data_IF_539687445504
#
_entry.id   IF_539687445504
#
_cell.length_a   1.000
_cell.length_b   1.000
_cell.length_c   1.000
_cell.angle_alpha   90.00
_cell.angle_beta   90.00
_cell.angle_gamma   90.00
#
_symmetry.space_group_name_H-M   'P 1'
#
loop_
_entity.id
_entity.type
_entity.pdbx_description
1 polymer ?
#
# COMPACT_ATOMS: atom_id res chain seq x y z
N UNK A 1 31.89 -8.18 -22.24
CA UNK A 1 31.88 -6.45 -21.34
C UNK A 1 30.33 -7.05 -20.41
N UNK A 2 30.31 -7.93 -19.27
CA UNK A 2 29.00 -7.85 -18.69
C UNK A 2 28.80 -6.53 -18.17
N UNK A 3 27.94 -5.45 -18.41
CA UNK A 3 26.78 -4.50 -17.97
C UNK A 3 27.01 -5.19 -16.33
N UNK A 4 27.97 -4.59 -15.34
CA UNK A 4 27.65 -4.44 -14.40
C UNK A 4 26.82 -2.94 -14.03
N UNK A 5 25.76 -3.25 -13.57
CA UNK A 5 24.73 -2.66 -12.79
C UNK A 5 25.65 -1.42 -12.37
N UNK A 6 25.43 0.07 -12.31
CA UNK A 6 25.91 0.87 -10.91
C UNK A 6 25.48 -0.01 -9.78
N UNK A 7 26.42 0.18 -8.60
CA UNK A 7 25.53 0.17 -7.38
C UNK A 7 24.88 0.71 -7.12
N UNK A 8 23.35 0.37 -6.93
CA UNK A 8 22.44 0.51 -6.45
C UNK A 8 22.39 1.41 -5.28
N UNK A 9 22.09 2.75 -5.31
CA UNK A 9 22.78 3.17 -3.94
C UNK A 9 21.66 2.54 -2.41
N UNK A 10 22.51 2.19 -1.78
CA UNK A 10 21.27 1.56 -0.28
C UNK A 10 20.62 2.12 -0.11
N UNK A 11 20.50 3.64 -0.21
CA UNK A 11 19.29 4.71 0.06
C UNK A 11 18.96 5.53 -0.93
N UNK A 12 17.83 4.93 -1.05
CA UNK A 12 16.41 5.79 -1.52
C UNK A 12 15.57 6.75 -1.28
N UNK A 13 16.10 7.89 -1.31
CA UNK A 13 14.62 9.51 -0.84
C UNK A 13 13.91 9.21 -0.99
N UNK A 14 13.34 8.08 -2.35
CA UNK A 14 12.19 8.55 -2.23
C UNK A 14 11.27 7.29 -1.61
N UNK A 15 11.69 6.57 -1.31
CA UNK A 15 11.60 4.45 -0.65
C UNK A 15 11.11 5.58 0.76
N UNK A 16 12.21 5.86 1.54
CA UNK A 16 12.40 6.08 2.55
C UNK A 16 11.08 7.68 3.25
N UNK A 17 10.79 8.43 1.96
CA UNK A 17 9.86 9.19 1.83
C UNK A 17 8.58 8.39 2.27
N UNK A 18 8.07 7.55 1.15
CA UNK A 18 7.32 6.43 1.48
C UNK A 18 7.01 5.69 2.51
N UNK A 19 8.00 5.16 3.14
CA UNK A 19 8.13 4.41 4.27
C UNK A 19 7.60 5.46 5.86
N UNK A 20 8.42 6.89 5.37
CA UNK A 20 7.85 7.71 6.37
C UNK A 20 6.33 8.28 6.61
N UNK A 21 5.63 8.59 5.39
CA UNK A 21 4.53 8.84 5.00
C UNK A 21 3.54 8.12 5.48
N UNK A 22 3.58 6.77 4.84
CA UNK A 22 2.76 5.50 5.23
C UNK A 22 2.90 5.23 6.88
N UNK A 23 4.16 5.40 7.67
CA UNK A 23 4.27 5.11 8.68
C UNK A 23 3.32 6.06 9.46
N UNK A 24 3.12 7.08 9.39
CA UNK A 24 2.74 8.43 9.92
C UNK A 24 1.14 8.09 9.31
N UNK A 25 1.00 7.70 8.15
CA UNK A 25 -0.83 7.67 7.72
C UNK A 25 -1.05 6.38 8.39
N UNK A 26 -0.41 5.74 8.95
CA UNK A 26 -0.74 4.21 9.62
C UNK A 26 -0.75 4.26 11.23
N UNK A 27 -0.70 5.46 11.62
CA UNK A 27 -0.05 5.59 12.74
C UNK A 27 -1.04 4.95 13.79
N UNK A 28 -1.28 4.13 14.69
CA UNK A 28 -2.16 3.64 15.44
C UNK A 28 -3.51 3.03 15.13
N UNK A 29 -2.68 2.14 13.52
CA UNK A 29 -4.05 0.93 12.94
C UNK A 29 -3.10 -0.36 12.95
N UNK A 30 -4.10 -1.52 13.03
CA UNK A 30 -3.65 -2.50 13.40
C UNK A 30 -4.46 -3.96 12.02
N UNK A 31 -3.78 -4.69 11.76
CA UNK A 31 -3.91 -5.59 10.95
C UNK A 31 -4.94 -6.26 11.48
N UNK A 32 -5.80 -7.08 10.59
CA UNK A 32 -7.04 -7.54 11.06
C UNK A 32 -7.33 -9.15 10.86
N UNK A 33 -5.91 -9.64 10.88
CA UNK A 33 -5.04 -11.36 11.20
C UNK A 33 -3.99 -11.12 10.92
N UNK A 34 -3.51 -12.24 11.48
CA UNK A 34 -2.52 -12.81 11.80
C UNK A 34 -2.09 -14.31 10.92
N UNK A 35 -0.81 -14.16 10.27
CA UNK A 35 -0.70 -15.36 9.26
C UNK A 35 -0.15 -16.64 10.27
N UNK A 36 -0.01 -16.75 11.52
CA UNK A 36 0.28 -17.56 12.66
C UNK A 36 -0.28 -17.34 14.31
N UNK A 37 -0.28 -18.16 14.76
CA UNK A 37 -0.52 -17.84 16.05
C UNK A 37 1.08 -16.95 17.34
N UNK A 38 0.36 -16.02 17.58
CA UNK A 38 1.79 -15.71 18.37
C UNK A 38 2.36 -16.22 18.76
N UNK A 39 3.71 -15.63 18.47
CA UNK A 39 4.94 -16.15 19.40
C UNK A 39 5.18 -16.11 20.64
N UNK A 40 4.53 -14.97 21.51
CA UNK A 40 4.36 -14.78 22.17
C UNK A 40 3.03 -14.43 23.27
N UNK A 41 3.30 -14.78 24.46
CA UNK A 41 1.76 -14.99 25.54
C UNK A 41 1.18 -13.58 25.46
N UNK A 42 -0.27 -13.67 25.00
CA UNK A 42 -0.93 -12.57 25.28
C UNK A 42 -2.43 -12.39 26.21
N UNK A 43 -2.78 -11.65 26.49
CA UNK A 43 -3.72 -11.56 27.55
C UNK A 43 -5.17 -12.36 26.34
N UNK A 44 -6.10 -12.68 26.71
CA UNK A 44 -6.69 -13.30 26.17
C UNK A 44 -8.31 -13.01 25.33
N UNK A 45 -8.10 -11.43 25.69
CA UNK A 45 -8.99 -10.03 25.36
C UNK A 45 -8.03 -9.61 24.22
N UNK A 46 -6.86 -9.63 24.00
CA UNK A 46 -6.03 -8.63 23.46
C UNK A 46 -6.70 -9.01 21.47
N UNK A 47 -6.91 -7.19 21.25
CA UNK A 47 -6.61 -7.48 19.92
C UNK A 47 -5.54 -7.46 19.29
N UNK A 48 -5.11 -7.96 17.54
CA UNK A 48 -4.10 -7.94 16.94
C UNK A 48 -3.42 -6.66 17.34
N UNK A 49 -2.31 -6.31 17.85
CA UNK A 49 -1.27 -5.72 17.63
C UNK A 49 -0.37 -5.70 16.77
N UNK A 50 -0.43 -5.77 15.44
CA UNK A 50 0.56 -5.98 14.26
C UNK A 50 0.14 -4.86 13.79
N UNK A 51 1.05 -3.77 13.58
CA UNK A 51 0.67 -2.24 13.04
C UNK A 51 0.23 -2.85 11.71
N UNK A 52 -0.23 -1.61 10.90
CA UNK A 52 -0.28 -2.10 9.18
C UNK A 52 0.45 -1.53 8.39
N UNK A 53 1.72 -0.52 8.66
CA UNK A 53 2.83 -0.66 8.41
C UNK A 53 3.95 -1.88 8.35
N UNK A 54 3.47 -3.10 8.98
CA UNK A 54 4.30 -4.42 8.07
C UNK A 54 3.96 -4.98 7.33
N UNK A 55 2.51 -5.02 7.14
CA UNK A 55 2.24 -4.73 5.64
C UNK A 55 2.49 -4.04 4.47
N UNK A 56 2.50 -2.97 4.54
CA UNK A 56 3.05 -2.63 3.28
C UNK A 56 4.82 -2.48 3.73
N UNK A 57 5.36 -2.89 4.07
CA UNK A 57 6.77 -3.59 4.30
C UNK A 57 6.87 -4.39 3.37
N UNK A 58 5.76 -5.24 3.59
CA UNK A 58 5.70 -7.15 3.58
C UNK A 58 5.36 -6.82 1.54
N UNK A 59 4.67 -5.92 1.11
CA UNK A 59 4.06 -5.64 0.01
C UNK A 59 5.43 -5.09 -0.92
N UNK A 60 5.95 -4.08 -0.39
CA UNK A 60 6.84 -3.62 -0.76
C UNK A 60 8.03 -4.44 -0.99
N UNK A 61 8.56 -4.94 -0.49
CA UNK A 61 9.33 -6.38 -0.22
C UNK A 61 9.26 -6.94 -1.11
N UNK A 62 8.09 -7.70 -1.57
CA UNK A 62 7.22 -8.54 -2.69
C UNK A 62 7.47 -7.59 -3.81
N UNK A 63 7.14 -6.43 -4.10
CA UNK A 63 7.40 -5.92 -5.61
C UNK A 63 8.53 -5.74 -5.28
N UNK A 64 9.75 -5.25 -4.55
CA UNK A 64 11.33 -5.24 -4.55
C UNK A 64 12.20 -6.51 -5.50
N UNK A 65 11.66 -7.04 -4.54
CA UNK A 65 12.20 -8.97 -4.83
C UNK A 65 11.73 -9.37 -6.09
N UNK A 66 10.57 -9.18 -6.44
CA UNK A 66 9.92 -9.03 -7.64
C UNK A 66 10.84 -8.26 -9.53
N UNK A 67 11.50 -7.23 -8.89
CA UNK A 67 12.54 -6.57 -9.42
C UNK A 67 11.75 -5.29 -10.36
N UNK A 68 11.06 -4.88 -9.43
CA UNK A 68 10.31 -3.42 -9.69
C UNK A 68 11.31 -2.32 -9.29
N UNK A 69 11.17 -1.30 -9.70
CA UNK A 69 12.36 -0.14 -9.76
C UNK A 69 11.02 1.17 -8.36
N UNK A 70 12.31 1.81 -7.77
CA UNK A 70 11.93 2.59 -6.75
C UNK A 70 10.27 2.87 -6.73
N UNK A 71 10.25 3.57 -7.75
CA UNK A 71 8.66 4.25 -8.27
C UNK A 71 7.23 3.48 -7.48
N UNK A 72 7.50 1.78 -7.62
CA UNK A 72 6.48 0.90 -7.45
C UNK A 72 6.43 0.47 -6.64
N UNK A 73 8.11 0.26 -5.66
CA UNK A 73 8.29 0.12 -4.38
C UNK A 73 7.50 1.27 -3.48
N UNK A 74 7.98 2.55 -3.41
CA UNK A 74 7.58 3.37 -3.12
C UNK A 74 5.66 3.25 -2.99
N UNK A 75 4.85 3.17 -4.23
CA UNK A 75 3.42 2.52 -4.32
C UNK A 75 3.02 2.15 -3.41
N UNK A 76 3.83 0.80 -3.32
CA UNK A 76 3.74 -0.46 -2.62
C UNK A 76 3.91 -0.32 -1.01
N UNK A 77 4.27 0.80 -0.63
CA UNK A 77 4.14 1.32 0.68
C UNK A 77 3.01 2.60 1.22
N UNK A 78 2.19 2.41 -0.29
CA UNK A 78 1.49 3.80 -0.15
C UNK A 78 0.36 3.70 -0.61
N UNK A 79 0.36 2.31 -0.72
CA UNK A 79 -1.14 1.43 -1.61
C UNK A 79 -2.59 1.02 -0.89
N UNK A 80 -2.84 1.34 0.68
CA UNK A 80 -3.38 1.49 1.15
C UNK A 80 -3.76 3.15 1.74
N UNK A 81 -3.18 4.22 1.54
CA UNK A 81 -3.34 5.55 2.32
C UNK A 81 -4.16 6.38 1.74
N UNK A 82 -4.24 6.13 0.53
CA UNK A 82 -5.92 6.68 -0.19
C UNK A 82 -6.76 6.14 0.27
N UNK A 83 -6.66 4.59 0.35
CA UNK A 83 -8.50 3.96 0.83
C UNK A 83 -8.77 4.02 1.84
N UNK A 84 -7.43 3.74 2.82
CA UNK A 84 -8.12 4.04 4.61
C UNK A 84 -8.06 5.48 4.94
N UNK A 85 -8.85 5.26 6.27
CA UNK A 85 -8.73 6.31 7.12
C UNK A 85 -7.65 5.97 8.00
N UNK A 86 -7.01 7.08 8.35
CA UNK A 86 -6.13 6.83 9.40
C UNK A 86 -7.01 7.11 10.84
N UNK A 87 -5.97 6.68 11.78
CA UNK A 87 -6.77 6.64 13.67
C UNK A 87 -7.72 8.10 13.66
N UNK A 88 -8.23 9.04 12.80
CA UNK A 88 -8.84 9.99 13.42
C UNK A 88 -9.83 10.34 12.49
N UNK A 89 -10.01 9.23 11.33
CA UNK A 89 -11.05 8.91 10.72
C UNK A 89 -10.66 9.50 9.15
N UNK A 90 -9.57 10.57 8.96
CA UNK A 90 -9.27 10.96 7.44
C UNK A 90 -9.29 10.00 6.49
N UNK A 91 -9.04 11.34 5.29
CA UNK A 91 -8.72 10.16 4.35
C UNK A 91 -7.80 11.24 3.74
N UNK A 92 -6.57 10.42 2.82
CA UNK A 92 -5.61 11.11 2.85
C UNK A 92 -5.81 11.47 0.81
N UNK A 93 -5.97 12.53 0.48
CA UNK A 93 -6.53 13.18 -0.90
C UNK A 93 -5.09 12.70 -1.85
N UNK A 94 -5.95 12.32 -3.04
CA UNK A 94 -4.62 12.13 -4.13
C UNK A 94 -4.23 13.64 -4.76
N UNK A 95 -4.86 14.70 -4.27
CA UNK A 95 -3.90 16.04 -4.54
C UNK A 95 -2.40 16.14 -3.48
N UNK A 96 -2.84 15.75 -2.27
CA UNK A 96 -2.04 15.72 -1.24
C UNK A 96 -0.79 14.64 -1.15
N UNK A 97 -1.06 13.71 -1.58
CA UNK A 97 -0.28 12.35 -2.32
C UNK A 97 0.44 12.75 -3.08
N UNK A 98 0.19 13.85 -4.05
CA UNK A 98 0.81 14.45 -5.45
C UNK A 98 2.05 14.79 -4.98
N UNK A 99 1.25 16.22 -3.92
CA UNK A 99 2.05 16.99 -4.06
C UNK A 99 3.33 16.51 -2.58
N UNK A 100 3.33 15.06 -2.05
CA UNK A 100 4.55 14.75 -1.20
C UNK A 100 5.55 13.44 -2.28
N UNK A 101 4.26 12.94 -3.02
CA UNK A 101 5.34 12.03 -3.73
C UNK A 101 5.48 12.02 -4.98
N UNK A 102 5.11 13.03 -5.69
CA UNK A 102 4.95 13.47 -6.90
C UNK A 102 4.01 12.42 -7.81
N UNK A 103 3.84 12.94 -9.65
CA UNK A 103 2.62 12.59 -10.23
C UNK A 103 2.96 10.90 -9.77
N UNK A 104 3.94 10.38 -10.69
CA UNK A 104 3.97 8.81 -10.93
C UNK A 104 3.48 8.09 -9.57
N UNK A 105 3.78 7.79 -8.20
CA UNK A 105 3.61 7.53 -7.38
C UNK A 105 2.36 7.44 -6.92
N UNK A 106 1.98 8.76 -6.94
CA UNK A 106 0.14 9.07 -6.81
C UNK A 106 -0.41 8.27 -7.93
N UNK A 107 -0.24 7.88 -9.31
CA UNK A 107 -0.87 7.60 -10.26
C UNK A 107 -0.92 5.88 -9.84
N UNK A 108 0.54 5.28 -9.71
CA UNK A 108 0.49 4.08 -9.29
C UNK A 108 -0.67 3.76 -8.05
N UNK A 109 -0.69 4.46 -7.08
CA UNK A 109 -1.74 4.18 -5.62
C UNK A 109 -2.94 4.46 -6.22
N UNK A 110 -3.42 5.48 -7.25
CA UNK A 110 -4.35 5.24 -7.65
C UNK A 110 -5.50 4.45 -8.66
N UNK A 111 -4.08 3.78 -9.17
CA UNK A 111 -4.56 2.31 -9.88
C UNK A 111 -5.17 1.09 -8.74
N UNK A 112 -4.33 1.07 -7.89
CA UNK A 112 -4.01 0.09 -6.73
C UNK A 112 -5.25 0.48 -5.34
N UNK A 113 -6.14 1.76 -5.70
CA UNK A 113 -6.77 1.91 -4.66
C UNK A 113 -8.62 1.95 -4.90
N UNK A 114 -9.32 1.48 -3.96
CA UNK A 114 -10.73 1.27 -4.21
C UNK A 114 -11.52 2.28 -3.96
N UNK A 115 -12.14 2.71 -4.92
CA UNK A 115 -13.26 3.80 -4.88
C UNK A 115 -14.26 3.48 -3.89
N UNK A 116 -14.11 3.68 -2.49
CA UNK A 116 -15.31 3.55 -1.47
C UNK A 116 -16.65 4.13 -1.46
N UNK A 117 -16.60 5.56 -1.66
CA UNK A 117 -17.73 6.25 -1.61
C UNK A 117 -17.68 7.01 -3.36
N UNK A 118 -19.21 7.14 -3.35
CA UNK A 118 -19.39 7.50 -4.65
C UNK A 118 -19.38 9.25 -4.70
N UNK A 119 -20.07 10.11 -5.54
CA UNK A 119 -19.98 11.55 -5.36
C UNK A 119 -20.45 12.15 -4.58
N UNK A 120 -21.76 11.84 -4.21
CA UNK A 120 -21.93 12.26 -2.72
C UNK A 120 -21.37 12.01 -1.30
N UNK A 121 -20.50 10.93 -1.16
CA UNK A 121 -19.53 10.47 -0.56
C UNK A 121 -20.53 9.72 0.38
N UNK A 122 -21.24 8.67 -0.07
CA UNK A 122 -21.95 7.60 0.29
C UNK A 122 -21.08 6.31 0.29
N UNK A 123 -21.20 5.53 1.40
CA UNK A 123 -20.27 3.99 1.14
C UNK A 123 -20.98 3.70 -0.06
N UNK A 124 -19.64 2.93 -1.06
CA UNK A 124 -20.98 2.44 -2.39
C UNK A 124 -20.74 0.62 -1.83
N UNK A 125 -21.83 0.11 -2.77
CA UNK A 125 -22.29 -1.41 -2.52
C UNK A 125 -20.62 -2.18 -2.71
N UNK A 126 -20.28 -3.30 -1.72
CA UNK A 126 -19.34 -4.07 -1.70
C UNK A 126 -19.28 -4.40 -2.68
N UNK A 127 -20.12 -5.47 -3.90
CA UNK A 127 -19.68 -5.73 -4.95
C UNK A 127 -19.40 -4.72 -6.16
N UNK A 128 -19.89 -3.61 -6.14
CA UNK A 128 -19.69 -2.39 -7.07
C UNK A 128 -18.09 -1.67 -6.90
N UNK A 129 -17.75 -2.18 -5.56
CA UNK A 129 -16.52 -1.44 -5.73
C UNK A 129 -15.78 -2.47 -5.49
N UNK A 130 -15.57 -4.05 -5.50
CA UNK A 130 -14.85 -4.96 -5.89
C UNK A 130 -14.48 -5.49 -7.33
N UNK A 131 -16.00 -5.11 -7.74
CA UNK A 131 -15.94 -4.74 -9.69
C UNK A 131 -15.40 -3.67 -10.32
N UNK A 132 -15.24 -2.76 -9.84
CA UNK A 132 -14.74 -1.68 -10.00
C UNK A 132 -12.90 -1.50 -9.81
N UNK A 133 -12.75 -2.30 -8.91
CA UNK A 133 -11.29 -2.20 -8.64
C UNK A 133 -10.27 -3.18 -9.59
N UNK A 134 -11.24 -4.41 -9.35
CA UNK A 134 -11.18 -5.64 -10.43
C UNK A 134 -11.06 -4.80 -12.14
N UNK A 135 -12.01 -4.01 -12.55
CA UNK A 135 -11.53 -3.24 -14.08
C UNK A 135 -10.47 -1.94 -13.78
N UNK A 136 -9.95 -1.64 -12.39
CA UNK A 136 -9.12 -0.83 -12.56
C UNK A 136 -7.99 -1.79 -12.86
N UNK A 137 -7.53 -2.69 -12.32
CA UNK A 137 -6.38 -3.59 -12.02
C UNK A 137 -6.09 -4.47 -13.51
N UNK A 138 -7.29 -4.52 -14.28
CA UNK A 138 -7.07 -5.04 -15.73
C UNK A 138 -7.08 -4.26 -16.49
N UNK A 139 -7.42 -2.95 -16.40
CA UNK A 139 -6.91 -1.90 -17.52
C UNK A 139 -5.41 -1.04 -17.55
N UNK A 140 -5.01 -1.48 -15.75
CA UNK A 140 -3.82 -0.97 -15.41
C UNK A 140 -2.79 -0.91 -16.34
N UNK A 141 -1.83 -0.34 -15.25
CA UNK A 141 -0.24 -0.80 -15.61
C UNK A 141 0.30 -2.05 -15.24
N UNK A 142 1.41 -2.71 -15.82
CA UNK A 142 1.94 -3.76 -15.14
C UNK A 142 2.75 -3.59 -13.96
N UNK A 143 2.97 -1.98 -13.59
CA UNK A 143 3.51 -1.97 -12.11
C UNK A 143 2.23 -1.96 -10.96
N UNK A 144 1.20 -1.16 -11.19
CA UNK A 144 0.05 -1.40 -10.52
C UNK A 144 -0.78 -2.86 -10.23
N UNK A 145 -0.56 -3.87 -11.18
CA UNK A 145 -0.81 -5.32 -10.97
C UNK A 145 0.15 -5.73 -10.15
N UNK A 146 1.75 -5.18 -10.28
CA UNK A 146 2.48 -5.92 -9.59
C UNK A 146 2.03 -5.66 -8.11
N UNK A 147 1.85 -4.69 -7.82
CA UNK A 147 1.89 -4.22 -6.16
C UNK A 147 -0.08 -4.70 -6.11
N UNK A 148 -0.67 -4.69 -6.85
CA UNK A 148 -2.24 -5.31 -6.28
C UNK A 148 -1.75 -7.17 -6.12
N UNK A 149 -1.36 -7.21 -7.08
CA UNK A 149 -0.59 -9.21 -6.51
C UNK A 149 0.15 -9.39 -5.54
N UNK A 150 1.16 -8.29 -5.06
CA UNK A 150 1.43 -8.62 -3.64
C UNK A 150 0.88 -8.32 -2.60
N UNK A 151 -0.23 -7.46 -2.76
CA UNK A 151 -1.40 -6.79 -1.92
C UNK A 151 -1.71 -8.43 -1.51
N UNK A 152 -2.73 -9.12 -2.48
CA UNK A 152 -3.22 -10.38 -2.60
C UNK A 152 -1.90 -11.39 -1.60
N UNK A 153 -1.09 -11.64 -2.77
CA UNK A 153 -0.10 -12.40 -2.00
C UNK A 153 0.05 -12.38 -0.08
N UNK A 154 0.16 -11.34 -0.11
CA UNK A 154 0.66 -11.49 1.87
C UNK A 154 -1.05 -10.98 2.57
N UNK A 155 -2.06 -11.08 1.71
CA UNK A 155 -3.14 -10.91 2.54
C UNK A 155 -3.91 -13.32 2.96
N UNK A 156 -3.12 -13.43 1.82
CA UNK A 156 -4.18 -14.99 1.81
C UNK A 156 -2.56 -15.83 2.79
#
# INVERSE_FOLDING_TARGET
MTDVPAPDTLFSPLIEHAIELSAQWHDGTYRKSVWRDPAFEKPEDDEIQTPVISHLAAVASIVRRAGWDEPVVAAAYLHDAIEDRNKHGQRLRRRQLRDAMGAEVTQLVAQVSEQKLDDEGEMRPWRERKEGYLDNIRTGSPEATAISLADKIHNL
#
